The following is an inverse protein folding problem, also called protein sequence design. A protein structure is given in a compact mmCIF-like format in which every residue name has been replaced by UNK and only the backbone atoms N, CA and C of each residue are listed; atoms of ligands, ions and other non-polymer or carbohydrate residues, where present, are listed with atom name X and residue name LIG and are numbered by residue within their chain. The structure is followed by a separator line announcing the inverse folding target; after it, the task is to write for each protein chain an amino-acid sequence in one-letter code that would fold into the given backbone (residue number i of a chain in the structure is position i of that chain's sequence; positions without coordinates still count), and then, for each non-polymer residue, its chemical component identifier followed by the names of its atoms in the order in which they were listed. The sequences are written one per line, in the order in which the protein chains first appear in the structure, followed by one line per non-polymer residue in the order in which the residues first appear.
data_IF_798320090299
#
_entry.id   IF_798320090299
#
_cell.length_a   1.000
_cell.length_b   1.000
_cell.length_c   1.000
_cell.angle_alpha   90.00
_cell.angle_beta   90.00
_cell.angle_gamma   90.00
#
_symmetry.space_group_name_H-M   'P 1'
#
loop_
_entity.id
_entity.type
_entity.pdbx_description
1 polymer ?
2 water ?
#
# COMPACT_ATOMS: atom_id res chain seq x y z
N UNK A 7 -14.99 -14.44 29.07
CA UNK A 7 -15.60 -13.47 28.12
C UNK A 7 -15.33 -12.03 28.58
N UNK A 8 -15.70 -11.75 29.83
CA UNK A 8 -15.39 -10.49 30.49
C UNK A 8 -15.32 -10.76 31.98
N UNK A 9 -14.27 -10.24 32.63
CA UNK A 9 -14.05 -10.45 34.06
C UNK A 9 -15.03 -9.60 34.88
N UNK A 10 -15.67 -10.22 35.88
CA UNK A 10 -16.58 -9.52 36.76
C UNK A 10 -15.81 -8.57 37.69
N UNK A 11 -16.34 -7.36 37.88
CA UNK A 11 -15.70 -6.36 38.73
C UNK A 11 -16.64 -5.94 39.87
N UNK A 12 -16.39 -6.45 41.10
CA UNK A 12 -17.25 -6.13 42.25
C UNK A 12 -16.96 -4.77 42.91
N UNK A 13 -15.74 -4.27 42.78
CA UNK A 13 -15.34 -3.02 43.43
C UNK A 13 -14.53 -2.10 42.54
N UNK A 14 -14.30 -0.87 43.03
CA UNK A 14 -13.49 0.12 42.32
C UNK A 14 -12.06 -0.31 42.05
N UNK A 15 -11.52 -1.13 42.97
CA UNK A 15 -10.13 -1.58 42.89
C UNK A 15 -9.88 -2.54 41.73
N UNK A 16 -10.80 -3.49 41.53
CA UNK A 16 -10.73 -4.42 40.40
C UNK A 16 -10.85 -3.68 39.08
N UNK A 17 -11.74 -2.69 39.04
CA UNK A 17 -11.96 -1.86 37.86
C UNK A 17 -10.67 -1.17 37.44
N UNK A 18 -10.03 -0.45 38.37
CA UNK A 18 -8.79 0.26 38.06
C UNK A 18 -7.68 -0.68 37.61
N UNK A 19 -7.55 -1.83 38.27
CA UNK A 19 -6.60 -2.87 37.87
C UNK A 19 -6.79 -3.27 36.42
N UNK A 20 -8.04 -3.48 36.02
CA UNK A 20 -8.40 -3.87 34.67
C UNK A 20 -8.06 -2.77 33.66
N UNK A 21 -8.40 -1.53 34.00
CA UNK A 21 -8.11 -0.38 33.15
C UNK A 21 -6.61 -0.22 32.96
N UNK A 22 -5.88 -0.41 34.05
CA UNK A 22 -4.42 -0.27 34.05
C UNK A 22 -3.68 -1.45 33.42
N UNK A 23 -4.41 -2.55 33.19
CA UNK A 23 -3.81 -3.78 32.69
C UNK A 23 -3.48 -3.77 31.20
N UNK A 24 -4.06 -2.83 30.45
CA UNK A 24 -3.87 -2.79 29.01
C UNK A 24 -3.79 -1.38 28.46
N UNK A 25 -3.30 -1.29 27.21
CA UNK A 25 -3.33 -0.05 26.45
C UNK A 25 -4.76 0.43 26.26
N UNK A 26 -5.65 -0.52 25.96
CA UNK A 26 -7.08 -0.26 25.77
C UNK A 26 -7.88 -1.29 26.57
N UNK A 27 -8.77 -0.80 27.43
CA UNK A 27 -9.70 -1.65 28.18
C UNK A 27 -11.15 -1.17 27.99
N UNK A 28 -12.09 -2.09 28.13
CA UNK A 28 -13.51 -1.79 27.97
C UNK A 28 -14.28 -2.30 29.19
N UNK A 29 -15.13 -1.44 29.77
CA UNK A 29 -15.97 -1.85 30.89
C UNK A 29 -17.46 -1.71 30.53
N UNK A 30 -18.21 -2.79 30.74
CA UNK A 30 -19.65 -2.76 30.60
C UNK A 30 -20.31 -2.57 31.95
N UNK A 31 -21.15 -1.53 32.05
CA UNK A 31 -21.82 -1.19 33.30
C UNK A 31 -23.28 -1.59 33.19
N UNK A 32 -23.64 -2.71 33.81
CA UNK A 32 -25.01 -3.23 33.72
C UNK A 32 -25.49 -3.75 35.08
N UNK A 33 -26.56 -3.15 35.59
CA UNK A 33 -27.20 -3.62 36.83
C UNK A 33 -27.49 -5.11 36.81
N UNK A 34 -28.12 -5.57 35.72
CA UNK A 34 -28.47 -6.97 35.54
C UNK A 34 -27.56 -7.60 34.48
N UNK A 35 -26.78 -8.57 34.92
CA UNK A 35 -25.77 -9.28 34.12
C UNK A 35 -26.34 -10.07 32.93
N UNK A 36 -27.58 -10.54 33.04
CA UNK A 36 -28.21 -11.26 31.94
C UNK A 36 -29.39 -10.54 31.29
N UNK A 37 -29.36 -9.20 31.31
CA UNK A 37 -30.28 -8.40 30.50
C UNK A 37 -29.83 -8.48 29.03
N UNK A 38 -30.73 -8.11 28.12
CA UNK A 38 -30.45 -8.12 26.68
C UNK A 38 -29.17 -7.35 26.31
N UNK A 39 -29.04 -6.16 26.89
CA UNK A 39 -27.90 -5.28 26.65
C UNK A 39 -26.60 -5.92 27.17
N UNK A 40 -26.65 -6.42 28.40
CA UNK A 40 -25.52 -7.12 29.00
C UNK A 40 -25.11 -8.33 28.17
N UNK A 41 -26.12 -9.05 27.66
CA UNK A 41 -25.89 -10.21 26.79
C UNK A 41 -25.20 -9.81 25.47
N UNK A 42 -25.68 -8.73 24.84
CA UNK A 42 -25.07 -8.19 23.62
C UNK A 42 -23.59 -7.82 23.84
N UNK A 43 -23.33 -7.17 24.98
CA UNK A 43 -21.98 -6.72 25.35
C UNK A 43 -21.01 -7.89 25.50
N UNK A 44 -21.42 -8.91 26.25
CA UNK A 44 -20.62 -10.12 26.41
C UNK A 44 -20.29 -10.80 25.09
N UNK A 45 -21.22 -10.75 24.14
CA UNK A 45 -21.00 -11.25 22.78
C UNK A 45 -19.98 -10.40 21.99
N UNK A 46 -20.03 -9.07 22.17
CA UNK A 46 -19.03 -8.19 21.60
C UNK A 46 -17.65 -8.44 22.23
N UNK A 47 -17.66 -8.74 23.53
CA UNK A 47 -16.45 -9.06 24.28
C UNK A 47 -15.77 -10.33 23.76
N UNK A 48 -16.58 -11.29 23.34
CA UNK A 48 -16.05 -12.55 22.79
C UNK A 48 -15.50 -12.39 21.37
N UNK A 49 -15.94 -11.34 20.67
CA UNK A 49 -15.58 -11.11 19.26
C UNK A 49 -14.27 -10.32 19.07
N UNK A 50 -13.73 -9.77 20.13
CA UNK A 50 -12.47 -8.99 20.05
C UNK A 50 -11.39 -9.59 20.95
N UNK A 51 -10.31 -10.05 20.34
CA UNK A 51 -9.25 -10.76 21.05
C UNK A 51 -8.21 -9.80 21.62
N UNK A 52 -8.16 -8.59 21.06
CA UNK A 52 -7.08 -7.63 21.31
C UNK A 52 -7.14 -6.92 22.67
N UNK A 53 -8.34 -6.74 23.21
CA UNK A 53 -8.52 -5.93 24.42
C UNK A 53 -9.31 -6.66 25.52
N UNK A 54 -8.94 -6.44 26.80
CA UNK A 54 -9.68 -7.03 27.93
C UNK A 54 -10.99 -6.31 28.27
N UNK A 55 -11.97 -7.09 28.73
CA UNK A 55 -13.30 -6.60 29.01
C UNK A 55 -13.68 -6.85 30.46
N UNK A 56 -14.31 -5.83 31.07
CA UNK A 56 -14.84 -5.96 32.43
C UNK A 56 -16.33 -5.72 32.43
N UNK A 57 -17.02 -6.32 33.39
CA UNK A 57 -18.45 -6.11 33.55
C UNK A 57 -18.73 -5.83 35.01
N UNK A 58 -19.52 -4.80 35.29
CA UNK A 58 -19.85 -4.45 36.67
C UNK A 58 -21.34 -4.17 36.88
N UNK A 59 -21.81 -4.51 38.08
CA UNK A 59 -23.20 -4.29 38.45
C UNK A 59 -23.28 -3.37 39.67
N UNK A 60 -22.10 -3.08 40.22
CA UNK A 60 -21.95 -2.32 41.46
C UNK A 60 -22.05 -0.83 41.24
N UNK A 61 -23.09 -0.20 41.81
CA UNK A 61 -23.38 1.22 41.59
C UNK A 61 -22.29 2.19 42.07
N UNK A 62 -21.38 1.70 42.92
CA UNK A 62 -20.20 2.45 43.34
C UNK A 62 -19.23 2.62 42.16
N UNK A 63 -19.07 1.54 41.38
CA UNK A 63 -18.22 1.55 40.19
C UNK A 63 -18.83 2.46 39.11
N UNK A 64 -20.15 2.40 38.94
CA UNK A 64 -20.89 3.34 38.09
C UNK A 64 -20.49 4.79 38.36
N UNK A 65 -20.63 5.20 39.63
CA UNK A 65 -20.40 6.58 40.05
C UNK A 65 -18.93 6.96 39.98
N UNK A 66 -18.07 5.98 40.18
CA UNK A 66 -16.62 6.16 40.09
C UNK A 66 -16.25 6.70 38.71
N UNK A 67 -16.95 6.19 37.69
CA UNK A 67 -16.69 6.54 36.31
C UNK A 67 -17.80 7.42 35.76
N UNK A 68 -18.62 7.94 36.67
CA UNK A 68 -19.64 8.94 36.38
C UNK A 68 -20.73 8.48 35.40
N UNK A 69 -21.16 7.23 35.58
CA UNK A 69 -22.33 6.68 34.91
C UNK A 69 -23.46 6.63 35.94
N UNK A 70 -24.60 7.23 35.60
CA UNK A 70 -25.80 7.05 36.41
C UNK A 70 -26.65 5.88 35.90
N UNK A 71 -26.70 5.71 34.59
CA UNK A 71 -27.41 4.60 33.96
C UNK A 71 -26.44 3.54 33.43
N UNK A 72 -26.99 2.42 32.94
CA UNK A 72 -26.19 1.40 32.27
C UNK A 72 -25.41 2.01 31.11
N UNK A 73 -24.29 1.38 30.74
CA UNK A 73 -23.48 1.89 29.63
C UNK A 73 -22.18 1.15 29.43
N UNK A 74 -21.41 1.59 28.44
CA UNK A 74 -20.13 0.99 28.08
C UNK A 74 -19.09 2.11 27.88
N UNK A 75 -17.96 1.97 28.55
CA UNK A 75 -16.85 2.92 28.40
C UNK A 75 -15.59 2.22 27.90
N UNK A 76 -14.99 2.76 26.84
CA UNK A 76 -13.65 2.32 26.41
C UNK A 76 -12.60 3.22 27.05
N UNK A 77 -11.61 2.60 27.71
CA UNK A 77 -10.46 3.29 28.31
C UNK A 77 -9.22 3.06 27.48
N UNK A 78 -8.35 4.07 27.38
CA UNK A 78 -7.09 3.96 26.64
C UNK A 78 -5.99 4.82 27.25
N UNK A 79 -4.74 4.38 27.06
CA UNK A 79 -3.57 5.05 27.64
C UNK A 79 -2.91 6.07 26.70
N UNK A 80 -3.74 6.70 25.86
CA UNK A 80 -3.29 7.68 24.87
C UNK A 80 -4.46 8.59 24.48
N UNK A 81 -4.16 9.65 23.74
CA UNK A 81 -5.16 10.63 23.29
C UNK A 81 -6.12 11.05 24.42
N UNK A 82 -7.43 11.04 24.14
CA UNK A 82 -8.43 11.55 25.09
C UNK A 82 -8.68 10.69 26.34
N UNK A 83 -8.13 9.48 26.37
CA UNK A 83 -8.20 8.66 27.58
C UNK A 83 -9.44 7.81 27.74
N UNK A 84 -10.61 8.34 27.37
CA UNK A 84 -11.84 7.55 27.38
C UNK A 84 -12.90 8.01 26.37
N UNK A 85 -13.74 7.07 25.96
CA UNK A 85 -14.87 7.31 25.08
C UNK A 85 -16.08 6.57 25.64
N UNK A 86 -17.22 7.25 25.70
CA UNK A 86 -18.46 6.64 26.17
C UNK A 86 -19.30 6.17 24.99
N UNK A 87 -19.76 4.92 25.06
CA UNK A 87 -20.65 4.40 24.03
C UNK A 87 -21.98 5.13 24.08
N UNK A 88 -22.45 5.59 22.92
CA UNK A 88 -23.72 6.31 22.83
C UNK A 88 -24.62 5.68 21.76
N UNK A 89 -25.67 5.01 22.20
CA UNK A 89 -26.61 4.37 21.28
C UNK A 89 -27.23 3.13 21.86
N UNK A 90 -27.92 2.36 21.02
CA UNK A 90 -28.51 1.10 21.46
C UNK A 90 -27.40 0.05 21.62
N UNK A 91 -27.48 -0.71 22.70
CA UNK A 91 -26.47 -1.73 22.99
C UNK A 91 -26.73 -2.97 22.13
N UNK A 92 -26.17 -2.93 20.93
CA UNK A 92 -26.15 -4.07 20.02
C UNK A 92 -24.70 -4.53 19.95
N UNK A 93 -24.50 -5.81 19.66
CA UNK A 93 -23.17 -6.35 19.42
C UNK A 93 -22.49 -5.59 18.29
N UNK A 94 -23.24 -5.36 17.22
CA UNK A 94 -22.73 -4.69 16.03
C UNK A 94 -22.41 -3.21 16.31
N UNK A 95 -23.23 -2.57 17.13
CA UNK A 95 -23.02 -1.17 17.52
C UNK A 95 -21.77 -1.02 18.38
N UNK A 96 -21.53 -1.99 19.25
CA UNK A 96 -20.40 -1.99 20.15
C UNK A 96 -19.08 -2.23 19.42
N UNK A 97 -19.05 -3.22 18.53
CA UNK A 97 -17.88 -3.51 17.70
C UNK A 97 -17.50 -2.32 16.82
N UNK A 98 -18.51 -1.62 16.33
CA UNK A 98 -18.35 -0.39 15.56
C UNK A 98 -17.69 0.69 16.44
N UNK A 99 -18.16 0.78 17.68
CA UNK A 99 -17.72 1.79 18.65
C UNK A 99 -16.25 1.59 19.03
N UNK A 100 -15.89 0.34 19.31
CA UNK A 100 -14.53 -0.02 19.66
C UNK A 100 -13.57 0.31 18.52
N UNK A 101 -13.82 -0.27 17.35
CA UNK A 101 -12.94 -0.11 16.19
C UNK A 101 -12.70 1.35 15.79
N UNK A 102 -13.71 2.20 16.02
CA UNK A 102 -13.63 3.64 15.79
C UNK A 102 -12.77 4.38 16.83
N UNK A 103 -12.65 3.81 18.03
CA UNK A 103 -11.99 4.48 19.17
C UNK A 103 -10.74 3.78 19.70
N UNK A 104 -10.51 2.56 19.19
CA UNK A 104 -9.52 1.61 19.71
C UNK A 104 -8.07 2.05 19.51
N UNK A 105 -7.81 2.82 18.46
CA UNK A 105 -6.45 3.12 18.01
C UNK A 105 -6.07 4.58 18.23
N UNK A 106 -4.76 4.84 18.39
CA UNK A 106 -4.24 6.20 18.54
C UNK A 106 -4.45 7.03 17.29
N UNK A 107 -4.57 8.35 17.46
CA UNK A 107 -4.72 9.25 16.33
C UNK A 107 -3.56 9.05 15.36
N UNK A 108 -2.35 8.95 15.92
CA UNK A 108 -1.17 8.65 15.13
C UNK A 108 -0.56 7.34 15.63
N UNK A 109 -0.71 6.30 14.80
CA UNK A 109 -0.34 4.95 15.18
C UNK A 109 1.04 4.57 14.63
N UNK A 110 1.88 4.00 15.49
CA UNK A 110 3.20 3.51 15.09
C UNK A 110 3.04 2.14 14.46
N UNK A 111 3.52 1.99 13.23
CA UNK A 111 3.48 0.68 12.58
C UNK A 111 4.44 -0.28 13.27
N UNK A 112 3.87 -1.21 14.03
CA UNK A 112 4.65 -2.29 14.64
C UNK A 112 3.99 -3.64 14.34
N UNK A 113 4.58 -4.69 14.90
CA UNK A 113 4.14 -6.06 14.75
C UNK A 113 2.76 -6.32 15.35
N UNK A 114 2.54 -5.82 16.57
CA UNK A 114 1.23 -5.93 17.23
C UNK A 114 0.20 -5.03 16.55
N UNK A 115 0.68 -3.90 16.06
CA UNK A 115 -0.15 -2.88 15.42
C UNK A 115 -0.59 -3.24 13.99
N UNK A 116 0.25 -4.01 13.30
CA UNK A 116 0.04 -4.35 11.87
C UNK A 116 -1.36 -4.88 11.48
N UNK A 117 -1.88 -5.91 12.20
CA UNK A 117 -3.22 -6.43 11.86
C UNK A 117 -4.37 -5.43 12.07
N UNK A 118 -4.21 -4.53 13.04
CA UNK A 118 -5.24 -3.54 13.38
C UNK A 118 -5.30 -2.38 12.39
N UNK A 119 -4.19 -2.15 11.69
CA UNK A 119 -4.12 -1.11 10.65
C UNK A 119 -4.90 -1.52 9.39
N UNK A 120 -4.65 -2.74 8.92
CA UNK A 120 -5.29 -3.25 7.70
C UNK A 120 -6.79 -3.50 7.90
N UNK A 121 -7.16 -3.88 9.12
CA UNK A 121 -8.56 -4.18 9.46
C UNK A 121 -9.46 -2.97 9.63
N UNK A 122 -8.86 -1.81 9.88
CA UNK A 122 -9.61 -0.56 10.08
C UNK A 122 -10.53 -0.19 8.94
N UNK A 123 -11.71 0.33 9.28
CA UNK A 123 -12.76 0.64 8.31
C UNK A 123 -12.55 1.97 7.59
N UNK A 124 -11.39 2.60 7.80
CA UNK A 124 -11.08 3.89 7.19
C UNK A 124 -10.56 3.71 5.75
N UNK A 125 -9.66 2.75 5.56
CA UNK A 125 -9.17 2.31 4.23
C UNK A 125 -8.20 3.24 3.50
N UNK A 126 -8.28 4.55 3.76
CA UNK A 126 -7.33 5.51 3.19
C UNK A 126 -6.26 5.90 4.21
N UNK A 127 -5.01 5.51 3.92
CA UNK A 127 -3.92 5.59 4.88
C UNK A 127 -2.82 6.53 4.39
N UNK A 128 -2.28 7.32 5.31
CA UNK A 128 -1.09 8.12 5.03
C UNK A 128 0.07 7.58 5.88
N UNK A 129 1.19 7.29 5.23
CA UNK A 129 2.35 6.72 5.90
C UNK A 129 3.47 7.73 6.00
N UNK A 130 3.81 8.12 7.22
CA UNK A 130 5.01 8.89 7.45
C UNK A 130 6.17 7.91 7.66
N UNK A 131 7.21 8.07 6.86
CA UNK A 131 8.44 7.34 7.07
C UNK A 131 9.36 8.24 7.86
N UNK A 132 9.37 8.04 9.18
CA UNK A 132 10.11 8.88 10.10
C UNK A 132 11.22 8.08 10.79
N UNK A 133 12.49 8.29 10.38
CA UNK A 133 13.65 7.68 11.03
C UNK A 133 13.79 8.12 12.49
N UNK A 134 13.94 7.16 13.40
CA UNK A 134 14.03 7.47 14.83
C UNK A 134 15.31 8.24 15.19
N UNK A 135 16.22 8.31 14.24
CA UNK A 135 17.49 9.03 14.39
C UNK A 135 17.41 10.48 13.89
N UNK A 136 16.34 10.82 13.16
CA UNK A 136 16.16 12.17 12.62
C UNK A 136 16.19 13.23 13.72
N UNK A 137 16.83 14.35 13.43
CA UNK A 137 16.86 15.49 14.34
C UNK A 137 15.48 16.10 14.40
N UNK A 138 15.06 16.53 15.59
CA UNK A 138 13.71 17.11 15.81
C UNK A 138 12.63 16.06 15.47
N UNK A 139 12.75 14.89 16.09
CA UNK A 139 11.88 13.75 15.81
C UNK A 139 10.44 14.05 16.21
N UNK A 140 10.24 14.44 17.46
CA UNK A 140 8.91 14.70 17.99
C UNK A 140 8.29 15.98 17.44
N UNK A 141 9.13 16.92 17.01
CA UNK A 141 8.66 18.12 16.31
C UNK A 141 8.12 17.81 14.92
N UNK A 142 8.77 16.88 14.22
CA UNK A 142 8.29 16.38 12.94
C UNK A 142 7.05 15.50 13.13
N UNK A 143 7.05 14.70 14.20
CA UNK A 143 5.91 13.86 14.54
C UNK A 143 4.73 14.71 15.01
N UNK A 144 5.04 15.89 15.58
CA UNK A 144 4.03 16.81 16.08
C UNK A 144 3.18 17.39 14.95
N UNK A 145 3.84 17.78 13.86
CA UNK A 145 3.16 18.27 12.66
C UNK A 145 2.24 17.22 12.05
N UNK A 146 2.69 15.97 12.07
CA UNK A 146 1.93 14.82 11.60
C UNK A 146 0.63 14.64 12.42
N UNK A 147 0.70 14.91 13.72
CA UNK A 147 -0.47 14.87 14.61
C UNK A 147 -1.42 16.03 14.33
N UNK A 148 -0.86 17.22 14.11
CA UNK A 148 -1.63 18.44 13.79
C UNK A 148 -2.46 18.24 12.52
N UNK A 149 -1.85 17.65 11.49
CA UNK A 149 -2.56 17.29 10.26
C UNK A 149 -3.56 16.16 10.48
N UNK A 150 -3.24 15.25 11.40
CA UNK A 150 -4.12 14.13 11.74
C UNK A 150 -5.44 14.60 12.35
N UNK A 151 -5.43 15.79 12.94
CA UNK A 151 -6.64 16.40 13.49
C UNK A 151 -7.64 16.70 12.37
N UNK A 152 -7.14 17.27 11.29
CA UNK A 152 -7.95 17.70 10.14
C UNK A 152 -8.66 16.56 9.41
N UNK A 153 -8.18 15.32 9.58
CA UNK A 153 -8.68 14.19 8.81
C UNK A 153 -9.11 12.98 9.64
N UNK A 154 -9.34 13.19 10.93
CA UNK A 154 -9.79 12.10 11.81
C UNK A 154 -11.09 11.51 11.29
N UNK A 155 -11.11 10.18 11.15
CA UNK A 155 -12.27 9.48 10.59
C UNK A 155 -12.32 9.50 9.07
N UNK A 156 -11.38 10.21 8.45
CA UNK A 156 -11.29 10.30 6.99
C UNK A 156 -10.00 9.66 6.45
N UNK A 157 -8.88 9.91 7.13
CA UNK A 157 -7.58 9.33 6.77
C UNK A 157 -6.84 8.83 8.02
N UNK A 158 -6.49 7.54 8.01
CA UNK A 158 -5.73 6.94 9.11
C UNK A 158 -4.23 7.27 9.02
N UNK A 159 -3.74 8.03 10.00
CA UNK A 159 -2.35 8.46 10.05
C UNK A 159 -1.43 7.41 10.69
N UNK A 160 -0.42 7.01 9.95
CA UNK A 160 0.52 5.97 10.39
C UNK A 160 1.96 6.42 10.22
N UNK A 161 2.80 6.18 11.23
CA UNK A 161 4.24 6.41 11.08
C UNK A 161 5.04 5.12 11.23
N UNK A 162 6.18 5.08 10.53
CA UNK A 162 7.05 3.90 10.48
C UNK A 162 8.51 4.33 10.63
N UNK A 163 9.29 3.55 11.36
CA UNK A 163 10.71 3.86 11.55
C UNK A 163 11.54 3.40 10.35
N UNK A 164 11.98 4.39 9.57
CA UNK A 164 12.80 4.18 8.37
C UNK A 164 14.18 3.60 8.65
N UNK A 165 14.71 3.81 9.85
CA UNK A 165 16.03 3.33 10.23
C UNK A 165 16.05 1.82 10.46
N UNK A 166 14.92 1.26 10.90
CA UNK A 166 14.90 -0.12 11.36
C UNK A 166 14.94 -1.14 10.23
N UNK A 167 15.90 -2.05 10.34
CA UNK A 167 16.12 -3.11 9.37
C UNK A 167 14.89 -3.93 9.02
N UNK A 168 14.01 -4.20 9.99
CA UNK A 168 12.85 -5.03 9.66
C UNK A 168 11.75 -4.28 8.88
N UNK A 169 12.02 -3.02 8.56
CA UNK A 169 11.13 -2.21 7.73
C UNK A 169 11.60 -2.00 6.30
N UNK A 170 12.70 -2.66 5.92
CA UNK A 170 13.33 -2.48 4.61
C UNK A 170 12.41 -2.83 3.44
N UNK A 171 11.65 -3.90 3.58
CA UNK A 171 10.77 -4.36 2.51
C UNK A 171 9.62 -3.39 2.24
N UNK A 172 9.14 -2.75 3.30
CA UNK A 172 8.08 -1.75 3.18
C UNK A 172 8.60 -0.48 2.49
N UNK A 173 9.83 -0.09 2.81
CA UNK A 173 10.50 1.01 2.11
C UNK A 173 10.56 0.75 0.60
N UNK A 174 11.00 -0.45 0.23
CA UNK A 174 11.11 -0.87 -1.17
C UNK A 174 9.76 -0.94 -1.88
N UNK A 175 8.77 -1.48 -1.20
CA UNK A 175 7.39 -1.50 -1.70
C UNK A 175 6.92 -0.10 -2.12
N UNK A 176 7.35 0.91 -1.38
CA UNK A 176 6.96 2.28 -1.66
C UNK A 176 8.07 3.08 -2.35
N UNK A 177 8.95 2.37 -3.06
CA UNK A 177 10.07 2.96 -3.79
C UNK A 177 10.86 3.99 -3.00
N UNK A 178 11.30 3.61 -1.81
CA UNK A 178 12.02 4.52 -0.93
C UNK A 178 13.34 3.93 -0.43
N UNK A 179 14.35 4.78 -0.36
CA UNK A 179 15.66 4.45 0.21
C UNK A 179 15.86 5.18 1.54
N UNK A 180 16.62 4.57 2.45
CA UNK A 180 16.91 5.15 3.77
C UNK A 180 17.15 6.66 3.77
N UNK A 181 18.02 7.11 2.87
CA UNK A 181 18.41 8.52 2.76
C UNK A 181 17.27 9.44 2.31
N UNK A 182 16.39 8.93 1.46
CA UNK A 182 15.25 9.69 0.93
C UNK A 182 14.18 10.01 1.98
N UNK A 183 14.44 9.61 3.23
CA UNK A 183 13.51 9.82 4.34
C UNK A 183 14.00 10.93 5.28
N UNK A 184 13.08 11.63 5.96
CA UNK A 184 11.60 11.51 6.00
C UNK A 184 10.87 11.71 4.67
N UNK A 185 9.78 10.97 4.50
CA UNK A 185 8.95 11.02 3.29
C UNK A 185 7.55 10.48 3.60
N UNK A 186 6.59 10.86 2.77
CA UNK A 186 5.19 10.53 3.00
C UNK A 186 4.56 9.83 1.79
N UNK A 187 3.77 8.78 2.04
CA UNK A 187 2.94 8.16 1.00
C UNK A 187 1.49 8.03 1.44
N UNK A 188 0.59 8.26 0.50
CA UNK A 188 -0.82 7.97 0.70
C UNK A 188 -1.20 6.67 -0.03
N UNK A 189 -2.12 5.91 0.55
CA UNK A 189 -2.57 4.64 -0.03
C UNK A 189 -4.04 4.41 0.31
N UNK A 190 -4.80 3.97 -0.68
CA UNK A 190 -6.19 3.57 -0.47
C UNK A 190 -6.32 2.05 -0.66
N UNK A 191 -6.82 1.38 0.37
CA UNK A 191 -7.13 -0.06 0.33
C UNK A 191 -8.53 -0.25 -0.23
N UNK A 192 -8.68 -1.21 -1.16
CA UNK A 192 -9.96 -1.47 -1.81
C UNK A 192 -10.21 -2.95 -2.03
N UNK A 193 -11.47 -3.31 -2.25
CA UNK A 193 -11.89 -4.65 -2.70
C UNK A 193 -13.35 -4.64 -3.13
N UNK A 206 -9.91 -17.89 -10.21
CA UNK A 206 -10.16 -17.98 -11.64
C UNK A 206 -9.82 -16.67 -12.37
N UNK A 207 -9.49 -16.79 -13.66
CA UNK A 207 -9.17 -15.63 -14.50
C UNK A 207 -10.36 -14.69 -14.70
N UNK A 208 -11.55 -15.28 -14.80
CA UNK A 208 -12.79 -14.53 -15.01
C UNK A 208 -13.26 -13.83 -13.73
N UNK A 209 -13.03 -14.48 -12.59
CA UNK A 209 -13.36 -13.89 -11.29
C UNK A 209 -12.55 -12.62 -11.04
N UNK A 210 -11.27 -12.65 -11.42
CA UNK A 210 -10.36 -11.50 -11.30
C UNK A 210 -10.84 -10.32 -12.17
N UNK A 211 -11.17 -10.61 -13.43
CA UNK A 211 -11.63 -9.61 -14.40
C UNK A 211 -12.92 -8.91 -13.93
N UNK A 212 -13.86 -9.70 -13.41
CA UNK A 212 -15.12 -9.17 -12.86
C UNK A 212 -14.89 -8.35 -11.59
N UNK A 213 -13.97 -8.81 -10.75
CA UNK A 213 -13.56 -8.08 -9.54
C UNK A 213 -12.84 -6.78 -9.88
N UNK A 214 -12.01 -6.81 -10.92
CA UNK A 214 -11.24 -5.65 -11.37
C UNK A 214 -12.13 -4.56 -11.97
N UNK A 215 -13.21 -4.97 -12.64
CA UNK A 215 -14.18 -3.99 -13.14
C UNK A 215 -14.99 -3.37 -12.00
N UNK A 216 -14.24 -2.74 -11.09
CA UNK A 216 -14.80 -1.92 -10.02
C UNK A 216 -14.40 -0.46 -10.29
N UNK A 217 -14.38 -0.11 -11.57
CA UNK A 217 -14.20 1.27 -12.01
C UNK A 217 -15.52 2.02 -11.90
N UNK A 218 -16.58 1.42 -12.45
CA UNK A 218 -17.92 2.02 -12.46
C UNK A 218 -18.61 1.90 -11.10
N UNK B 7 26.27 7.86 -25.23
CA UNK B 7 24.87 7.75 -24.68
C UNK B 7 24.11 6.59 -25.32
N UNK B 8 23.99 6.64 -26.66
CA UNK B 8 23.35 5.58 -27.42
C UNK B 8 24.29 5.11 -28.51
N UNK B 9 24.34 3.80 -28.71
CA UNK B 9 25.19 3.21 -29.74
C UNK B 9 24.59 3.49 -31.12
N UNK B 10 25.39 4.04 -32.02
CA UNK B 10 24.96 4.22 -33.41
C UNK B 10 24.79 2.87 -34.09
N UNK B 11 23.70 2.71 -34.83
CA UNK B 11 23.46 1.48 -35.56
C UNK B 11 23.48 1.75 -37.07
N UNK B 12 24.54 1.28 -37.77
CA UNK B 12 24.63 1.57 -39.21
C UNK B 12 23.84 0.61 -40.11
N UNK B 13 23.44 -0.54 -39.57
CA UNK B 13 22.81 -1.59 -40.36
C UNK B 13 21.81 -2.43 -39.54
N UNK B 14 21.09 -3.31 -40.21
CA UNK B 14 20.06 -4.14 -39.59
C UNK B 14 20.55 -5.12 -38.54
N UNK B 15 21.74 -5.70 -38.78
CA UNK B 15 22.33 -6.68 -37.85
C UNK B 15 22.67 -6.06 -36.50
N UNK B 16 23.14 -4.82 -36.52
CA UNK B 16 23.51 -4.10 -35.29
C UNK B 16 22.26 -3.77 -34.46
N UNK B 17 21.19 -3.32 -35.14
CA UNK B 17 19.90 -3.11 -34.50
C UNK B 17 19.42 -4.38 -33.79
N UNK B 18 19.41 -5.50 -34.52
CA UNK B 18 19.03 -6.82 -33.95
C UNK B 18 19.90 -7.23 -32.78
N UNK B 19 21.23 -7.11 -32.94
CA UNK B 19 22.18 -7.43 -31.87
C UNK B 19 21.87 -6.67 -30.59
N UNK B 20 21.57 -5.38 -30.74
CA UNK B 20 21.28 -4.51 -29.61
C UNK B 20 19.97 -4.92 -28.94
N UNK B 21 18.97 -5.26 -29.76
CA UNK B 21 17.69 -5.72 -29.23
C UNK B 21 17.85 -7.03 -28.44
N UNK B 22 18.75 -7.91 -28.89
CA UNK B 22 19.02 -9.19 -28.22
C UNK B 22 19.90 -9.11 -26.97
N UNK B 23 20.67 -8.04 -26.86
CA UNK B 23 21.63 -7.86 -25.77
C UNK B 23 21.01 -7.64 -24.40
N UNK B 24 19.69 -7.46 -24.34
CA UNK B 24 19.04 -7.16 -23.07
C UNK B 24 17.57 -7.57 -23.05
N UNK B 25 17.00 -7.65 -21.86
CA UNK B 25 15.57 -7.93 -21.68
C UNK B 25 14.72 -6.78 -22.26
N UNK B 26 15.12 -5.54 -21.95
CA UNK B 26 14.50 -4.35 -22.51
C UNK B 26 15.57 -3.53 -23.26
N UNK B 27 15.25 -3.03 -24.44
CA UNK B 27 16.16 -2.17 -25.23
C UNK B 27 15.38 -1.09 -25.98
N UNK B 28 16.05 0.02 -26.30
CA UNK B 28 15.39 1.17 -26.95
C UNK B 28 16.21 1.71 -28.13
N UNK B 29 15.54 1.90 -29.27
CA UNK B 29 16.20 2.49 -30.44
C UNK B 29 15.55 3.83 -30.79
N UNK B 30 16.37 4.86 -30.97
CA UNK B 30 15.92 6.14 -31.52
C UNK B 30 16.17 6.16 -33.03
N UNK B 31 15.13 6.44 -33.79
CA UNK B 31 15.21 6.53 -35.25
C UNK B 31 15.14 8.01 -35.62
N UNK B 32 16.29 8.62 -35.86
CA UNK B 32 16.39 10.04 -36.15
C UNK B 32 17.28 10.27 -37.37
N UNK B 33 16.66 10.73 -38.46
CA UNK B 33 17.38 11.03 -39.71
C UNK B 33 18.50 12.03 -39.47
N UNK B 34 18.16 13.10 -38.77
CA UNK B 34 19.15 14.08 -38.34
C UNK B 34 19.50 13.83 -36.87
N UNK B 35 20.66 13.25 -36.64
CA UNK B 35 21.11 12.94 -35.28
C UNK B 35 21.44 14.24 -34.50
N UNK B 36 21.61 15.33 -35.24
CA UNK B 36 21.93 16.62 -34.65
C UNK B 36 20.69 17.46 -34.34
N UNK B 37 19.51 16.94 -34.64
CA UNK B 37 18.25 17.66 -34.41
C UNK B 37 17.86 17.73 -32.94
N UNK B 38 17.04 18.71 -32.59
CA UNK B 38 16.60 18.94 -31.20
C UNK B 38 15.92 17.72 -30.55
N UNK B 39 14.98 17.11 -31.26
CA UNK B 39 14.32 15.89 -30.77
C UNK B 39 15.33 14.75 -30.53
N UNK B 40 16.31 14.61 -31.43
CA UNK B 40 17.38 13.62 -31.29
C UNK B 40 18.22 13.86 -30.03
N UNK B 41 18.57 15.12 -29.76
CA UNK B 41 19.27 15.50 -28.53
C UNK B 41 18.46 15.14 -27.29
N UNK B 42 17.17 15.44 -27.33
CA UNK B 42 16.23 15.06 -26.27
C UNK B 42 16.26 13.55 -26.02
N UNK B 43 16.31 12.77 -27.10
CA UNK B 43 16.43 11.32 -27.00
C UNK B 43 17.77 10.92 -26.37
N UNK B 44 18.85 11.52 -26.85
CA UNK B 44 20.18 11.23 -26.31
C UNK B 44 20.30 11.57 -24.81
N UNK B 45 19.62 12.64 -24.40
CA UNK B 45 19.49 13.00 -22.98
C UNK B 45 18.69 11.96 -22.20
N UNK B 46 17.69 11.35 -22.83
CA UNK B 46 16.91 10.29 -22.19
C UNK B 46 17.77 9.04 -22.03
N UNK B 47 18.62 8.77 -23.03
CA UNK B 47 19.53 7.62 -23.02
C UNK B 47 20.53 7.69 -21.87
N UNK B 48 21.01 8.90 -21.57
CA UNK B 48 21.98 9.13 -20.49
C UNK B 48 21.34 9.04 -19.11
N UNK B 49 20.05 9.35 -19.02
CA UNK B 49 19.32 9.37 -17.75
C UNK B 49 18.94 7.97 -17.24
N UNK B 50 19.19 6.95 -18.06
CA UNK B 50 18.88 5.55 -17.72
C UNK B 50 20.07 4.67 -18.11
N UNK B 51 20.55 3.88 -17.16
CA UNK B 51 21.66 2.95 -17.40
C UNK B 51 21.23 1.49 -17.26
N UNK B 52 19.97 1.29 -16.93
CA UNK B 52 19.37 -0.04 -16.81
C UNK B 52 19.12 -0.68 -18.18
N UNK B 53 18.95 0.16 -19.19
CA UNK B 53 18.56 -0.26 -20.55
C UNK B 53 19.57 0.28 -21.56
N UNK B 54 19.96 -0.56 -22.56
CA UNK B 54 20.82 -0.05 -23.63
C UNK B 54 20.04 0.74 -24.69
N UNK B 55 20.67 1.77 -25.24
CA UNK B 55 20.05 2.61 -26.26
C UNK B 55 20.79 2.56 -27.59
N UNK B 56 20.04 2.59 -28.68
CA UNK B 56 20.60 2.63 -30.03
C UNK B 56 20.08 3.84 -30.77
N UNK B 57 20.78 4.26 -31.82
CA UNK B 57 20.34 5.38 -32.66
C UNK B 57 20.70 5.11 -34.11
N UNK B 58 19.71 5.25 -35.00
CA UNK B 58 19.91 5.13 -36.46
C UNK B 58 19.43 6.34 -37.23
N UNK B 59 20.07 6.55 -38.38
CA UNK B 59 19.67 7.52 -39.40
C UNK B 59 19.51 6.76 -40.72
N UNK B 60 19.66 5.44 -40.65
CA UNK B 60 19.69 4.59 -41.83
C UNK B 60 18.27 4.15 -42.17
N UNK B 61 17.79 4.56 -43.34
CA UNK B 61 16.38 4.39 -43.69
C UNK B 61 15.98 2.94 -43.97
N UNK B 62 16.98 2.09 -44.20
CA UNK B 62 16.79 0.64 -44.26
C UNK B 62 16.46 0.11 -42.87
N UNK B 63 17.16 0.63 -41.87
CA UNK B 63 16.85 0.29 -40.47
C UNK B 63 15.49 0.85 -40.04
N UNK B 64 15.19 2.08 -40.45
CA UNK B 64 13.84 2.65 -40.28
C UNK B 64 12.78 1.68 -40.79
N UNK B 65 12.91 1.27 -42.06
CA UNK B 65 11.98 0.35 -42.73
C UNK B 65 11.90 -1.04 -42.12
N UNK B 66 13.03 -1.56 -41.64
CA UNK B 66 13.07 -2.87 -41.00
C UNK B 66 12.07 -2.96 -39.84
N UNK B 67 11.86 -1.84 -39.14
CA UNK B 67 10.95 -1.78 -38.02
C UNK B 67 9.66 -1.03 -38.35
N UNK B 68 9.44 -0.79 -39.65
CA UNK B 68 8.27 -0.08 -40.16
C UNK B 68 8.16 1.36 -39.67
N UNK B 69 9.28 2.04 -39.62
CA UNK B 69 9.28 3.48 -39.35
C UNK B 69 9.45 4.19 -40.69
N UNK B 70 8.54 5.12 -40.98
CA UNK B 70 8.65 5.98 -42.16
C UNK B 70 8.82 7.45 -41.76
N UNK B 71 9.06 7.67 -40.48
CA UNK B 71 9.32 8.99 -39.91
C UNK B 71 10.22 8.77 -38.69
N UNK B 72 10.80 9.84 -38.17
CA UNK B 72 11.55 9.78 -36.92
C UNK B 72 10.70 9.16 -35.81
N UNK B 73 11.34 8.50 -34.85
CA UNK B 73 10.61 7.89 -33.75
C UNK B 73 11.46 7.15 -32.77
N UNK B 74 10.83 6.63 -31.74
CA UNK B 74 11.52 5.81 -30.76
C UNK B 74 10.65 4.60 -30.40
N UNK B 75 11.30 3.44 -30.35
CA UNK B 75 10.62 2.18 -30.07
C UNK B 75 11.27 1.53 -28.86
N UNK B 76 10.45 1.06 -27.92
CA UNK B 76 10.93 0.20 -26.86
C UNK B 76 10.76 -1.25 -27.30
N UNK B 77 11.82 -2.04 -27.16
CA UNK B 77 11.80 -3.47 -27.42
C UNK B 77 11.90 -4.24 -26.10
N UNK B 78 11.15 -5.33 -25.99
CA UNK B 78 11.11 -6.15 -24.78
C UNK B 78 11.01 -7.64 -25.13
N UNK B 79 11.61 -8.49 -24.31
CA UNK B 79 11.61 -9.93 -24.58
C UNK B 79 10.43 -10.67 -23.94
N UNK B 80 9.30 -9.98 -23.82
CA UNK B 80 8.11 -10.52 -23.16
C UNK B 80 6.88 -9.79 -23.65
N UNK B 81 5.71 -10.36 -23.41
CA UNK B 81 4.43 -9.74 -23.74
C UNK B 81 4.37 -9.26 -25.20
N UNK B 82 3.89 -8.04 -25.43
CA UNK B 82 3.63 -7.55 -26.80
C UNK B 82 4.88 -7.28 -27.63
N UNK B 83 6.07 -7.46 -27.05
CA UNK B 83 7.32 -7.45 -27.80
C UNK B 83 7.89 -6.08 -28.12
N UNK B 84 7.02 -5.07 -28.26
CA UNK B 84 7.47 -3.70 -28.50
C UNK B 84 6.38 -2.65 -28.32
N UNK B 85 6.81 -1.42 -28.01
CA UNK B 85 5.91 -0.27 -27.93
C UNK B 85 6.50 0.92 -28.68
N UNK B 86 5.65 1.59 -29.46
CA UNK B 86 6.07 2.76 -30.21
C UNK B 86 5.74 4.02 -29.42
N UNK B 87 6.72 4.91 -29.27
CA UNK B 87 6.49 6.19 -28.61
C UNK B 87 5.55 7.10 -29.40
N UNK B 88 4.63 7.77 -28.68
CA UNK B 88 3.67 8.69 -29.29
C UNK B 88 3.80 10.08 -28.69
N UNK B 89 3.63 11.09 -29.53
CA UNK B 89 3.63 12.49 -29.06
C UNK B 89 4.96 13.19 -29.22
N UNK B 90 5.10 14.32 -28.55
CA UNK B 90 6.29 15.17 -28.69
C UNK B 90 7.52 14.58 -28.01
N UNK B 91 8.64 14.59 -28.75
CA UNK B 91 9.91 14.01 -28.29
C UNK B 91 10.64 14.95 -27.33
N UNK B 92 10.37 14.78 -26.04
CA UNK B 92 11.14 15.46 -24.99
C UNK B 92 11.65 14.43 -24.01
N UNK B 93 12.72 14.77 -23.28
CA UNK B 93 13.32 13.86 -22.30
C UNK B 93 12.29 13.33 -21.30
N UNK B 94 11.43 14.22 -20.80
CA UNK B 94 10.44 13.85 -19.79
C UNK B 94 9.34 12.94 -20.32
N UNK B 95 8.89 13.20 -21.56
CA UNK B 95 7.94 12.33 -22.25
C UNK B 95 8.52 10.95 -22.51
N UNK B 96 9.81 10.91 -22.85
CA UNK B 96 10.50 9.66 -23.15
C UNK B 96 10.73 8.81 -21.89
N UNK B 97 11.11 9.43 -20.79
CA UNK B 97 11.30 8.72 -19.53
C UNK B 97 9.97 8.22 -18.99
N UNK B 98 8.90 8.99 -19.20
CA UNK B 98 7.54 8.56 -18.85
C UNK B 98 7.11 7.34 -19.67
N UNK B 99 7.41 7.40 -20.98
CA UNK B 99 7.10 6.32 -21.92
C UNK B 99 7.87 5.05 -21.58
N UNK B 100 9.16 5.19 -21.29
CA UNK B 100 10.01 4.07 -20.95
C UNK B 100 9.56 3.40 -19.64
N UNK B 101 9.19 4.22 -18.65
CA UNK B 101 8.69 3.69 -17.38
C UNK B 101 7.32 3.01 -17.48
N UNK B 102 6.43 3.57 -18.30
CA UNK B 102 5.07 3.03 -18.45
C UNK B 102 5.03 1.72 -19.27
N UNK B 103 6.13 1.39 -19.95
CA UNK B 103 6.19 0.25 -20.88
C UNK B 103 7.33 -0.73 -20.63
N UNK B 104 8.21 -0.38 -19.69
CA UNK B 104 9.37 -1.18 -19.32
C UNK B 104 9.01 -2.50 -18.64
N UNK B 105 7.87 -2.50 -17.95
CA UNK B 105 7.50 -3.59 -17.05
C UNK B 105 6.77 -4.72 -17.76
N UNK B 106 6.96 -5.96 -17.30
CA UNK B 106 6.14 -7.07 -17.79
C UNK B 106 4.70 -6.89 -17.35
N UNK B 107 3.77 -7.43 -18.11
CA UNK B 107 2.33 -7.33 -17.83
C UNK B 107 2.01 -7.77 -16.39
N UNK B 108 2.51 -8.95 -16.03
CA UNK B 108 2.43 -9.44 -14.66
C UNK B 108 3.84 -9.37 -14.09
N UNK B 109 4.01 -8.60 -13.02
CA UNK B 109 5.33 -8.29 -12.49
C UNK B 109 5.58 -8.92 -11.11
N UNK B 110 6.68 -9.66 -11.02
CA UNK B 110 7.06 -10.31 -9.78
C UNK B 110 7.75 -9.32 -8.86
N UNK B 111 7.20 -9.14 -7.66
CA UNK B 111 7.79 -8.22 -6.70
C UNK B 111 9.13 -8.75 -6.21
N UNK B 112 10.20 -8.08 -6.64
CA UNK B 112 11.56 -8.38 -6.19
C UNK B 112 12.29 -7.07 -5.82
N UNK B 113 13.57 -7.17 -5.48
CA UNK B 113 14.38 -6.03 -5.11
C UNK B 113 14.66 -5.13 -6.32
N UNK B 114 15.00 -5.75 -7.45
CA UNK B 114 15.26 -5.01 -8.69
C UNK B 114 13.99 -4.41 -9.26
N UNK B 115 12.87 -5.08 -9.02
CA UNK B 115 11.55 -4.75 -9.57
C UNK B 115 10.83 -3.61 -8.82
N UNK B 116 11.00 -3.57 -7.49
CA UNK B 116 10.29 -2.62 -6.61
C UNK B 116 10.32 -1.14 -7.04
N UNK B 117 11.53 -0.56 -7.32
CA UNK B 117 11.56 0.86 -7.69
C UNK B 117 10.88 1.18 -9.03
N UNK B 118 10.81 0.20 -9.93
CA UNK B 118 10.17 0.39 -11.23
C UNK B 118 8.65 0.31 -11.14
N UNK B 119 8.15 -0.38 -10.12
CA UNK B 119 6.71 -0.46 -9.84
C UNK B 119 6.21 0.92 -9.38
N UNK B 120 6.95 1.53 -8.46
CA UNK B 120 6.69 2.90 -8.02
C UNK B 120 6.88 3.90 -9.17
N UNK B 121 7.81 3.57 -10.08
CA UNK B 121 8.11 4.40 -11.26
C UNK B 121 7.00 4.44 -12.31
N UNK B 122 6.08 3.48 -12.24
CA UNK B 122 4.93 3.46 -13.15
C UNK B 122 3.98 4.62 -12.93
N UNK B 123 3.15 4.90 -13.94
CA UNK B 123 2.18 5.99 -13.88
C UNK B 123 0.76 5.50 -13.59
N UNK B 124 0.67 4.25 -13.15
CA UNK B 124 -0.62 3.64 -12.83
C UNK B 124 -0.88 3.71 -11.33
N UNK B 125 -1.99 4.35 -10.96
CA UNK B 125 -2.36 4.54 -9.56
C UNK B 125 -2.83 3.23 -8.90
N UNK B 126 -3.71 2.50 -9.59
CA UNK B 126 -4.31 1.28 -9.07
C UNK B 126 -3.41 0.06 -9.30
N UNK B 127 -3.14 -0.67 -8.23
CA UNK B 127 -2.30 -1.86 -8.25
C UNK B 127 -3.09 -3.01 -7.66
N UNK B 128 -3.08 -4.16 -8.33
CA UNK B 128 -3.67 -5.38 -7.75
C UNK B 128 -2.57 -6.36 -7.36
N UNK B 129 -2.52 -6.70 -6.07
CA UNK B 129 -1.51 -7.59 -5.55
C UNK B 129 -2.08 -8.99 -5.42
N UNK B 130 -1.37 -9.97 -5.98
CA UNK B 130 -1.70 -11.35 -5.71
C UNK B 130 -0.57 -11.93 -4.87
N UNK B 131 -0.92 -12.32 -3.65
CA UNK B 131 0.01 -13.02 -2.76
C UNK B 131 -0.10 -14.50 -3.09
N UNK B 132 0.88 -14.99 -3.85
CA UNK B 132 0.84 -16.36 -4.38
C UNK B 132 2.05 -17.17 -3.91
N UNK B 133 1.82 -18.18 -3.06
CA UNK B 133 2.90 -19.06 -2.60
C UNK B 133 3.47 -19.87 -3.77
N UNK B 134 4.79 -19.86 -3.94
CA UNK B 134 5.43 -20.61 -5.02
C UNK B 134 5.28 -22.14 -4.90
N UNK B 135 4.83 -22.59 -3.73
CA UNK B 135 4.64 -24.01 -3.48
C UNK B 135 3.19 -24.45 -3.64
N UNK B 136 2.31 -23.51 -3.99
CA UNK B 136 0.87 -23.80 -4.10
C UNK B 136 0.55 -24.79 -5.23
N UNK B 137 -0.57 -25.50 -5.05
CA UNK B 137 -1.12 -26.39 -6.08
C UNK B 137 -1.53 -25.57 -7.30
N UNK B 138 -1.20 -26.09 -8.49
CA UNK B 138 -1.53 -25.45 -9.77
C UNK B 138 -1.06 -23.98 -9.80
N UNK B 139 0.19 -23.77 -9.40
CA UNK B 139 0.81 -22.45 -9.31
C UNK B 139 0.78 -21.74 -10.66
N UNK B 140 1.27 -22.42 -11.70
CA UNK B 140 1.39 -21.85 -13.04
C UNK B 140 0.03 -21.60 -13.69
N UNK B 141 -0.98 -22.37 -13.28
CA UNK B 141 -2.35 -22.17 -13.73
C UNK B 141 -2.98 -20.94 -13.10
N UNK B 142 -2.73 -20.76 -11.80
CA UNK B 142 -3.24 -19.60 -11.06
C UNK B 142 -2.57 -18.30 -11.50
N UNK B 143 -1.29 -18.38 -11.85
CA UNK B 143 -0.50 -17.25 -12.33
C UNK B 143 -0.91 -16.83 -13.75
N UNK B 144 -1.20 -17.82 -14.60
CA UNK B 144 -1.66 -17.54 -15.95
C UNK B 144 -3.03 -16.88 -15.94
N UNK B 145 -3.88 -17.30 -15.01
CA UNK B 145 -5.19 -16.68 -14.78
C UNK B 145 -5.09 -15.20 -14.44
N UNK B 146 -4.11 -14.87 -13.60
CA UNK B 146 -3.78 -13.49 -13.26
C UNK B 146 -3.27 -12.74 -14.50
N UNK B 147 -2.45 -13.41 -15.31
CA UNK B 147 -1.91 -12.83 -16.55
C UNK B 147 -2.99 -12.62 -17.62
N UNK B 148 -3.90 -13.57 -17.73
CA UNK B 148 -5.03 -13.48 -18.66
C UNK B 148 -5.94 -12.32 -18.28
N UNK B 149 -6.19 -12.17 -16.99
CA UNK B 149 -7.01 -11.06 -16.47
C UNK B 149 -6.29 -9.73 -16.61
N UNK B 150 -4.97 -9.76 -16.53
CA UNK B 150 -4.14 -8.56 -16.69
C UNK B 150 -4.23 -7.98 -18.11
N UNK B 151 -4.52 -8.85 -19.07
CA UNK B 151 -4.58 -8.51 -20.49
C UNK B 151 -5.57 -7.38 -20.77
N UNK B 152 -6.76 -7.46 -20.19
CA UNK B 152 -7.81 -6.49 -20.47
C UNK B 152 -7.78 -5.30 -19.51
N UNK B 153 -6.61 -5.02 -18.93
CA UNK B 153 -6.42 -3.86 -18.04
C UNK B 153 -5.09 -3.15 -18.26
N UNK B 154 -4.48 -3.35 -19.42
CA UNK B 154 -3.22 -2.68 -19.79
C UNK B 154 -3.36 -1.17 -19.65
N UNK B 155 -2.41 -0.56 -18.94
CA UNK B 155 -2.42 0.87 -18.67
C UNK B 155 -3.61 1.36 -17.84
N UNK B 156 -4.15 0.48 -17.00
CA UNK B 156 -5.26 0.84 -16.11
C UNK B 156 -5.04 0.32 -14.70
N UNK B 157 -4.65 -0.96 -14.59
CA UNK B 157 -4.27 -1.56 -13.32
C UNK B 157 -2.92 -2.23 -13.50
N UNK B 158 -2.03 -2.03 -12.53
CA UNK B 158 -0.77 -2.75 -12.50
C UNK B 158 -0.96 -4.04 -11.72
N UNK B 159 -0.65 -5.18 -12.36
CA UNK B 159 -0.80 -6.50 -11.78
C UNK B 159 0.54 -6.95 -11.19
N UNK B 160 0.55 -7.14 -9.87
CA UNK B 160 1.76 -7.53 -9.13
C UNK B 160 1.51 -8.84 -8.39
N UNK B 161 2.45 -9.78 -8.51
CA UNK B 161 2.39 -11.01 -7.70
C UNK B 161 3.56 -11.11 -6.72
N UNK B 162 3.24 -11.49 -5.49
CA UNK B 162 4.21 -11.61 -4.39
C UNK B 162 4.32 -13.07 -3.97
N UNK B 163 5.57 -13.56 -3.88
CA UNK B 163 5.82 -14.93 -3.40
C UNK B 163 5.69 -14.97 -1.88
N UNK B 164 4.57 -15.52 -1.41
CA UNK B 164 4.25 -15.63 0.03
C UNK B 164 5.22 -16.48 0.85
N UNK B 165 5.87 -17.44 0.20
CA UNK B 165 6.76 -18.35 0.91
C UNK B 165 8.10 -17.71 1.25
N UNK B 166 8.47 -16.66 0.52
CA UNK B 166 9.77 -16.00 0.71
C UNK B 166 9.80 -15.17 1.99
N UNK B 167 10.85 -15.39 2.79
CA UNK B 167 11.01 -14.76 4.10
C UNK B 167 10.97 -13.23 4.04
N UNK B 168 11.49 -12.66 2.95
CA UNK B 168 11.60 -11.21 2.81
C UNK B 168 10.28 -10.51 2.48
N UNK B 169 9.26 -11.29 2.14
CA UNK B 169 7.94 -10.75 1.81
C UNK B 169 6.96 -10.75 2.98
N UNK B 170 7.40 -11.31 4.10
CA UNK B 170 6.55 -11.49 5.28
C UNK B 170 6.03 -10.18 5.86
N UNK B 171 6.87 -9.15 5.89
CA UNK B 171 6.50 -7.81 6.36
C UNK B 171 5.38 -7.18 5.50
N UNK B 172 5.43 -7.44 4.19
CA UNK B 172 4.35 -7.02 3.29
C UNK B 172 3.06 -7.79 3.58
N UNK B 173 3.18 -9.09 3.85
CA UNK B 173 2.02 -9.87 4.31
C UNK B 173 1.41 -9.25 5.57
N UNK B 174 2.25 -8.90 6.54
CA UNK B 174 1.83 -8.23 7.79
C UNK B 174 1.17 -6.88 7.52
N UNK B 175 1.78 -6.10 6.63
CA UNK B 175 1.28 -4.77 6.26
C UNK B 175 -0.17 -4.83 5.77
N UNK B 176 -0.50 -5.88 5.02
CA UNK B 176 -1.85 -6.05 4.49
C UNK B 176 -2.68 -7.05 5.29
N UNK B 177 -2.23 -7.31 6.53
CA UNK B 177 -2.93 -8.20 7.45
C UNK B 177 -3.14 -9.60 6.90
N UNK B 178 -2.06 -10.24 6.48
CA UNK B 178 -2.13 -11.58 5.92
C UNK B 178 -1.20 -12.56 6.63
N UNK B 179 -1.69 -13.77 6.84
CA UNK B 179 -0.88 -14.88 7.30
C UNK B 179 -0.55 -15.76 6.10
N UNK B 180 0.59 -16.44 6.15
CA UNK B 180 1.01 -17.32 5.05
C UNK B 180 -0.05 -18.34 4.60
N UNK B 181 -0.91 -18.77 5.52
CA UNK B 181 -1.93 -19.79 5.25
C UNK B 181 -3.20 -19.20 4.64
N UNK B 182 -3.29 -17.88 4.60
CA UNK B 182 -4.43 -17.18 3.98
C UNK B 182 -4.22 -16.97 2.49
N UNK B 183 -3.05 -17.37 1.99
CA UNK B 183 -2.66 -17.20 0.59
C UNK B 183 -2.93 -18.46 -0.24
N UNK B 184 -3.22 -18.31 -1.56
CA UNK B 184 -3.31 -17.08 -2.37
C UNK B 184 -4.40 -16.10 -1.94
N UNK B 185 -4.05 -14.82 -1.93
CA UNK B 185 -4.96 -13.73 -1.57
C UNK B 185 -4.77 -12.55 -2.52
N UNK B 186 -5.78 -11.68 -2.59
CA UNK B 186 -5.81 -10.56 -3.52
C UNK B 186 -6.09 -9.25 -2.78
N UNK B 187 -5.21 -8.28 -2.97
CA UNK B 187 -5.40 -6.95 -2.38
C UNK B 187 -5.30 -5.90 -3.47
N UNK B 188 -6.39 -5.16 -3.69
CA UNK B 188 -6.41 -4.07 -4.67
C UNK B 188 -6.15 -2.73 -3.97
N UNK B 189 -5.17 -1.96 -4.46
CA UNK B 189 -4.78 -0.69 -3.83
C UNK B 189 -4.64 0.49 -4.81
N UNK B 190 -4.90 1.69 -4.33
CA UNK B 190 -4.63 2.92 -5.09
C UNK B 190 -3.49 3.68 -4.42
N UNK B 191 -2.43 3.93 -5.18
CA UNK B 191 -1.27 4.65 -4.68
C UNK B 191 -1.29 6.13 -5.05
N UNK B 192 -0.63 6.94 -4.23
CA UNK B 192 -0.59 8.39 -4.37
C UNK B 192 0.77 8.89 -3.87
N UNK B 208 3.73 20.77 8.39
CA UNK B 208 2.42 20.21 8.13
C UNK B 208 1.86 20.64 6.75
N UNK B 209 2.74 20.61 5.75
CA UNK B 209 2.35 20.81 4.35
C UNK B 209 1.76 19.52 3.78
N UNK B 210 1.52 18.56 4.67
CA UNK B 210 0.91 17.28 4.34
C UNK B 210 -0.62 17.36 4.31
N UNK B 211 -1.17 18.40 4.93
CA UNK B 211 -2.61 18.68 4.86
C UNK B 211 -3.03 18.94 3.40
N UNK B 212 -2.17 19.65 2.66
CA UNK B 212 -2.38 19.89 1.24
C UNK B 212 -2.25 18.61 0.41
N UNK B 213 -1.32 17.75 0.83
CA UNK B 213 -1.10 16.46 0.15
C UNK B 213 -2.30 15.52 0.29
N UNK B 214 -3.00 15.62 1.41
CA UNK B 214 -4.18 14.80 1.69
C UNK B 214 -5.41 15.18 0.85
N UNK B 215 -5.61 16.49 0.66
CA UNK B 215 -6.73 17.00 -0.14
C UNK B 215 -6.62 16.65 -1.62
N UNK B 216 -5.42 16.85 -2.19
CA UNK B 216 -5.17 16.55 -3.60
C UNK B 216 -5.37 15.08 -3.93
N UNK B 217 -5.04 14.22 -2.96
CA UNK B 217 -5.22 12.77 -3.09
C UNK B 217 -6.70 12.38 -3.01
N UNK B 218 -7.45 13.06 -2.13
CA UNK B 218 -8.90 12.94 -2.06
C UNK B 218 -9.55 13.73 -3.21
#
# INVERSE_FOLDING_TARGET
GPLGSPAATTLPDGAAAESLVESSEVAVIGFFKDVESDSAKQFLQAAEAIDDIPFGITSNSDVFSKYQLDKDGVVLFKKFDEGRNNFEGEVTKENLLDFIKHNQLPLVIEFTEQTAPKIFGGEIKTHILLFLPKSVSDYDGKLSNFKTAAESFKGKILFIFIDSDHTDNQRILEFFGLKKEECPAVRLITLEEEMTKYKPESEELTAERITEFCHRFLEGKIKPHLMSQELPEDWDKQ
GPLGSPAATTLPDGAAAESLVESSEVAVIGFFKDVESDSAKQFLQAAEAIDDIPFGITSNSDVFSKYQLDKDGVVLFKKFDEGRNNFEGEVTKENLLDFIKHNQLPLVIEFTEQTAPKIFGGEIKTHILLFLPKSVSDYDGKLSNFKTAAESFKGKILFIFIDSDHTDNQRILEFFGLKKEECPAVRLITLEEEMTKYKPESEELTAERITEFCHRFLEGKIKPHLMSQELPEDWDKQ
#
